data_IF_428719184126
#
_entry.id   IF_428719184126
#
_cell.length_a   1.000
_cell.length_b   1.000
_cell.length_c   1.000
_cell.angle_alpha   90.00
_cell.angle_beta   90.00
_cell.angle_gamma   90.00
#
_symmetry.space_group_name_H-M   'P 1'
#
loop_
_entity.id
_entity.type
_entity.pdbx_description
1 polymer ?
#
# COMPACT_ATOMS: atom_id res chain seq x y z
N UNK A 1 -14.77 16.14 -7.71
CA UNK A 1 -13.87 16.52 -6.68
C UNK A 1 -14.12 17.01 -5.57
N UNK A 2 -14.92 18.24 -5.46
CA UNK A 2 -14.92 18.84 -4.14
C UNK A 2 -15.65 17.94 -3.27
N UNK A 3 -16.30 16.67 -3.98
CA UNK A 3 -17.20 15.63 -2.31
C UNK A 3 -15.81 14.83 -1.82
N UNK A 4 -15.16 14.28 -3.11
CA UNK A 4 -14.27 13.08 -2.65
C UNK A 4 -13.27 14.03 -1.82
N UNK A 5 -13.12 15.24 -1.83
CA UNK A 5 -12.24 15.64 -0.49
C UNK A 5 -13.23 16.02 1.00
N UNK A 6 -14.33 16.20 0.60
CA UNK A 6 -15.00 16.31 1.87
C UNK A 6 -15.06 15.17 2.10
N UNK A 7 -15.34 13.80 1.62
CA UNK A 7 -15.59 12.75 2.45
C UNK A 7 -14.70 12.44 2.75
N UNK A 8 -13.15 12.71 2.74
CA UNK A 8 -12.02 12.19 2.86
C UNK A 8 -11.72 12.94 4.27
N UNK A 9 -12.16 13.93 4.40
CA UNK A 9 -11.58 14.42 6.19
C UNK A 9 -12.68 14.29 6.97
N UNK A 10 -13.81 12.84 6.65
CA UNK A 10 -14.87 12.50 7.44
C UNK A 10 -14.18 11.32 8.17
N UNK A 11 -14.43 11.15 9.69
CA UNK A 11 -13.89 10.16 10.21
C UNK A 11 -12.42 9.92 10.23
N UNK A 12 -11.94 10.96 10.82
CA UNK A 12 -10.22 11.12 11.17
C UNK A 12 -10.38 11.12 12.81
N UNK A 13 -9.55 9.87 12.89
CA UNK A 13 -9.48 9.73 14.33
C UNK A 13 -8.22 10.34 15.18
N UNK A 14 -8.16 10.86 16.44
CA UNK A 14 -7.23 10.98 17.23
C UNK A 14 -5.68 10.32 16.54
N UNK A 15 -5.72 8.96 16.82
CA UNK A 15 -4.60 8.01 16.12
C UNK A 15 -3.87 8.35 14.99
N UNK A 16 -4.84 8.71 14.05
CA UNK A 16 -4.78 9.29 11.95
C UNK A 16 -3.90 9.81 12.43
N UNK A 17 -4.19 11.42 13.37
CA UNK A 17 -3.66 12.76 12.90
C UNK A 17 -2.42 13.00 13.50
N UNK A 18 -2.42 12.14 15.03
CA UNK A 18 -1.36 11.72 15.52
C UNK A 18 0.23 11.03 14.87
N UNK A 19 -0.83 9.98 14.37
CA UNK A 19 0.21 9.23 13.18
C UNK A 19 1.06 10.21 12.61
N UNK A 20 -0.02 10.49 10.98
CA UNK A 20 0.34 11.32 10.39
C UNK A 20 1.22 12.68 11.05
N UNK A 21 0.87 13.32 11.94
CA UNK A 21 1.56 14.27 12.72
C UNK A 21 3.13 14.05 12.85
N UNK A 22 2.99 12.95 13.32
CA UNK A 22 4.59 12.14 14.17
C UNK A 22 5.13 11.96 12.83
N UNK A 23 4.60 11.10 12.14
CA UNK A 23 5.72 11.11 10.43
C UNK A 23 6.00 12.22 9.88
N UNK A 24 5.04 13.09 9.86
CA UNK A 24 5.58 14.17 9.18
C UNK A 24 7.09 15.41 9.41
N UNK A 25 6.65 15.48 11.10
CA UNK A 25 7.45 16.23 11.76
C UNK A 25 8.86 15.18 11.86
N UNK A 26 9.05 14.12 12.33
CA UNK A 26 9.98 12.95 11.82
C UNK A 26 11.02 13.08 10.54
N UNK A 27 10.04 13.11 9.61
CA UNK A 27 10.56 13.21 8.28
C UNK A 27 11.04 14.54 7.96
N UNK A 28 10.44 16.07 8.44
CA UNK A 28 10.98 17.17 8.13
C UNK A 28 12.25 17.44 9.04
N UNK A 29 12.38 16.86 10.71
CA UNK A 29 13.27 17.06 11.39
C UNK A 29 14.63 16.34 10.38
N UNK A 30 14.32 15.02 9.86
CA UNK A 30 15.06 14.34 9.25
C UNK A 30 16.07 14.97 8.40
N UNK A 31 15.28 15.43 7.31
CA UNK A 31 15.50 16.37 6.10
C UNK A 31 16.50 18.09 6.49
N UNK A 32 15.83 18.70 7.76
CA UNK A 32 16.56 19.67 8.20
C UNK A 32 18.62 18.86 8.93
N UNK A 33 17.95 17.86 9.43
CA UNK A 33 18.98 17.33 10.69
C UNK A 33 20.36 17.06 9.28
N UNK A 34 20.08 15.74 8.96
CA UNK A 34 20.74 14.96 8.61
C UNK A 34 21.52 15.61 6.70
N UNK A 35 20.59 16.35 5.93
CA UNK A 35 21.13 16.77 4.47
C UNK A 35 20.56 16.09 3.45
N UNK A 36 20.45 14.71 3.45
CA UNK A 36 20.99 13.68 2.73
C UNK A 36 19.33 13.03 2.47
N UNK A 37 18.70 13.71 2.74
CA UNK A 37 17.00 13.57 2.60
C UNK A 37 16.67 14.38 1.44
N UNK A 38 16.10 13.46 0.39
CA UNK A 38 16.07 14.37 -0.84
C UNK A 38 14.53 15.01 -0.77
N UNK A 39 13.90 16.26 -0.97
CA UNK A 39 12.90 16.82 -0.38
C UNK A 39 12.19 15.93 -1.57
N UNK A 40 12.09 15.29 -2.79
CA UNK A 40 11.54 14.51 -3.33
C UNK A 40 11.17 12.99 -2.28
N UNK A 41 11.73 12.56 -1.55
CA UNK A 41 11.99 11.12 -1.11
C UNK A 41 10.86 11.58 0.05
N UNK A 42 11.12 12.79 1.07
CA UNK A 42 9.88 13.44 1.92
C UNK A 42 8.11 13.34 1.22
N UNK A 43 8.72 14.11 0.66
CA UNK A 43 6.85 14.34 -0.35
C UNK A 43 6.62 12.44 -0.67
N UNK A 44 7.39 12.30 -1.13
CA UNK A 44 7.74 10.44 -1.96
C UNK A 44 6.55 9.47 -0.84
N UNK A 45 7.39 9.97 1.15
CA UNK A 45 6.50 9.20 1.79
C UNK A 45 5.57 9.86 2.86
N UNK A 46 5.58 11.00 2.49
CA UNK A 46 3.90 11.81 3.46
C UNK A 46 2.99 11.32 2.53
N UNK A 47 3.00 11.42 1.05
CA UNK A 47 1.90 10.97 0.30
C UNK A 47 2.16 9.45 0.18
N UNK A 48 2.79 8.79 0.50
CA UNK A 48 2.18 7.21 0.65
C UNK A 48 1.75 6.87 1.75
N UNK A 49 2.05 7.44 3.20
CA UNK A 49 1.21 7.82 4.16
C UNK A 49 0.07 7.99 3.84
N UNK A 50 -0.25 9.48 3.73
CA UNK A 50 -1.68 9.34 3.44
C UNK A 50 -2.67 8.44 2.59
N UNK A 51 -2.00 7.96 1.40
CA UNK A 51 -2.41 7.16 0.66
C UNK A 51 -2.80 5.86 1.27
N UNK A 52 -1.92 5.29 2.45
CA UNK A 52 -2.35 4.26 3.20
C UNK A 52 -3.76 4.36 3.99
N UNK A 53 -3.56 5.54 4.50
CA UNK A 53 -4.49 6.24 5.76
C UNK A 53 -5.73 6.28 4.89
N UNK A 54 -5.80 6.80 4.17
CA UNK A 54 -7.21 7.35 3.23
C UNK A 54 -7.78 5.73 2.54
N UNK A 55 -6.60 4.66 2.47
CA UNK A 55 -7.20 3.53 1.72
C UNK A 55 -7.63 2.54 2.66
N UNK A 56 -6.85 3.00 4.57
CA UNK A 56 -7.25 2.15 5.02
C UNK A 56 -8.96 2.46 5.58
N UNK A 57 -9.52 3.91 5.55
CA UNK A 57 -10.67 4.20 5.89
C UNK A 57 -11.16 4.30 4.88
N UNK A 58 -10.89 3.81 3.43
CA UNK A 58 -11.62 3.28 1.87
C UNK A 58 -12.08 4.38 1.68
N UNK A 59 -11.74 5.57 1.87
CA UNK A 59 -11.41 6.84 1.03
C UNK A 59 -11.02 6.71 -0.91
N UNK A 60 -12.04 6.63 -1.30
CA UNK A 60 -11.84 6.70 -3.14
C UNK A 60 -10.42 7.72 -3.21
N UNK A 61 -9.84 8.92 -2.45
CA UNK A 61 -8.83 10.18 -2.60
C UNK A 61 -7.65 9.43 -2.29
N UNK A 62 -7.80 8.08 -1.67
CA UNK A 62 -5.96 7.78 -1.27
C UNK A 62 -5.74 7.68 -2.64
N UNK A 63 -5.96 7.00 -3.28
CA UNK A 63 -5.54 6.61 -4.93
C UNK A 63 -4.84 8.41 -5.76
N UNK A 64 -5.18 9.33 -5.62
CA UNK A 64 -4.64 10.73 -5.64
C UNK A 64 -3.30 10.64 -5.13
N UNK A 65 -3.29 10.59 -4.14
CA UNK A 65 -1.91 10.67 -3.33
C UNK A 65 -1.15 9.47 -3.63
N UNK A 66 -1.71 8.52 -3.65
CA UNK A 66 -1.13 7.02 -4.71
C UNK A 66 -0.57 7.15 -6.08
N UNK A 67 -0.86 8.16 -6.63
CA UNK A 67 -0.10 8.42 -7.81
C UNK A 67 0.74 9.13 -7.59
N UNK A 68 1.07 10.61 -6.77
CA UNK A 68 1.91 11.10 -6.36
C UNK A 68 3.13 10.45 -6.10
N UNK A 69 2.75 9.64 -4.79
CA UNK A 69 3.38 8.50 -4.15
C UNK A 69 4.53 7.78 -5.31
N UNK A 70 3.82 6.86 -5.62
CA UNK A 70 4.09 5.92 -7.01
C UNK A 70 5.07 6.69 -8.39
N UNK A 71 4.90 8.06 -8.87
CA UNK A 71 5.56 8.89 -9.33
C UNK A 71 7.04 9.28 -8.78
N UNK A 72 6.78 9.53 -7.15
CA UNK A 72 8.29 9.97 -6.83
C UNK A 72 8.89 8.95 -6.16
N UNK A 73 8.07 8.06 -5.56
CA UNK A 73 8.94 6.63 -5.40
C UNK A 73 9.90 5.96 -5.92
N UNK A 74 9.01 5.82 -7.35
CA UNK A 74 9.42 5.21 -8.66
C UNK A 74 10.88 6.31 -9.25
N UNK A 75 10.88 7.29 -8.89
CA UNK A 75 12.35 8.32 -8.92
C UNK A 75 13.31 8.04 -7.66
N UNK A 76 12.45 7.69 -6.66
CA UNK A 76 13.59 7.22 -5.36
C UNK A 76 14.14 6.39 -5.89
N UNK A 77 13.44 5.25 -6.64
CA UNK A 77 13.97 3.68 -6.49
C UNK A 77 15.43 3.94 -8.09
N UNK A 78 14.86 4.68 -8.73
CA UNK A 78 15.69 4.42 -9.81
C UNK A 78 17.14 5.30 -9.30
N UNK A 79 17.12 6.41 -8.60
CA UNK A 79 17.83 7.16 -8.00
C UNK A 79 18.24 5.95 -6.98
N UNK A 80 18.29 5.05 -6.64
CA UNK A 80 19.01 4.24 -5.49
C UNK A 80 19.41 3.05 -6.51
N UNK A 81 19.32 2.76 -7.76
CA UNK A 81 19.52 1.87 -8.74
C UNK A 81 18.24 0.71 -8.53
N UNK A 82 17.60 0.79 -7.67
CA UNK A 82 16.21 -0.45 -7.41
C UNK A 82 15.75 -0.37 -8.66
N UNK A 83 15.66 -0.81 -9.78
CA UNK A 83 15.10 -0.77 -10.85
C UNK A 83 13.45 -2.16 -10.97
N UNK A 84 13.44 -2.86 -9.93
CA UNK A 84 12.76 -3.83 -9.98
C UNK A 84 11.36 -3.00 -9.11
N UNK A 85 12.01 -2.27 -8.40
CA UNK A 85 10.58 -1.52 -7.29
C UNK A 85 10.28 -0.13 -8.36
N UNK A 86 11.11 0.61 -8.96
CA UNK A 86 11.06 1.61 -10.14
C UNK A 86 9.95 1.19 -11.54
N UNK A 87 10.10 -0.20 -11.93
CA UNK A 87 9.39 -1.14 -12.85
C UNK A 87 8.00 -1.32 -12.15
N UNK A 88 7.95 -1.34 -11.39
CA UNK A 88 6.99 -2.13 -10.33
C UNK A 88 6.15 -0.83 -9.86
N UNK A 89 6.32 0.38 -9.79
CA UNK A 89 5.90 1.45 -9.54
C UNK A 89 5.24 2.16 -10.72
N UNK A 90 5.96 2.20 -11.76
CA UNK A 90 5.79 2.99 -12.74
C UNK A 90 4.89 2.34 -14.16
N UNK A 91 5.24 1.15 -13.94
CA UNK A 91 4.47 0.14 -15.12
C UNK A 91 3.02 -0.47 -14.52
N UNK A 92 3.28 -1.01 -13.47
CA UNK A 92 1.83 -1.51 -12.73
C UNK A 92 1.20 -0.70 -11.74
N UNK A 93 2.32 0.02 -10.78
CA UNK A 93 1.00 0.52 -9.59
C UNK A 93 0.32 1.98 -10.23
N UNK A 94 1.24 2.25 -11.23
CA UNK A 94 0.79 3.94 -11.48
C UNK A 94 -0.86 3.60 -12.47
N UNK A 95 -1.00 2.68 -13.53
CA UNK A 95 -1.82 2.39 -14.28
C UNK A 95 -3.04 1.87 -13.27
N UNK A 96 -2.81 1.14 -12.12
CA UNK A 96 -3.52 0.07 -10.84
C UNK A 96 -4.31 1.59 -10.14
N UNK A 97 -3.43 2.68 -10.07
CA UNK A 97 -4.12 3.58 -9.05
C UNK A 97 -5.38 4.90 -9.96
N UNK A 98 -5.09 4.58 -11.46
CA UNK A 98 -5.99 5.24 -11.93
C UNK A 98 -7.24 4.04 -11.75
N UNK A 99 -7.28 2.90 -12.09
CA UNK A 99 -8.23 1.68 -12.13
C UNK A 99 -8.65 1.67 -10.74
N UNK A 100 -7.91 1.87 -9.88
CA UNK A 100 -8.21 1.96 -8.46
C UNK A 100 -9.35 3.22 -8.41
N UNK A 101 -8.71 4.26 -8.14
CA UNK A 101 -9.90 5.36 -8.78
C UNK A 101 -10.97 5.19 -8.95
N UNK A 102 -11.09 4.78 -10.11
CA UNK A 102 -12.57 4.67 -11.12
C UNK A 102 -13.54 4.38 -9.95
N UNK A 103 -13.07 2.39 -9.82
CA UNK A 103 -13.35 1.54 -9.03
C UNK A 103 -14.12 2.04 -8.15
N UNK A 104 -13.64 2.54 -7.27
CA UNK A 104 -13.75 3.09 -5.71
C UNK A 104 -14.57 4.59 -5.72
N UNK A 105 -14.38 4.89 -6.59
CA UNK A 105 -15.42 6.26 -6.97
C UNK A 105 -16.61 6.15 -7.19
N UNK A 106 -16.94 4.72 -8.15
CA UNK A 106 -18.34 4.24 -7.99
C UNK A 106 -18.64 3.65 -7.13
N UNK A 107 -18.15 3.09 -6.56
CA UNK A 107 -18.73 2.25 -5.27
C UNK A 107 -18.72 2.59 -3.97
N UNK A 108 -18.45 4.09 -4.05
CA UNK A 108 -18.43 4.45 -2.36
C UNK A 108 -20.18 4.99 -1.99
N UNK A 109 -20.22 4.47 -0.27
CA UNK A 109 -21.47 4.55 0.54
C UNK A 109 -21.70 6.42 0.41
N UNK A 110 -23.34 6.75 -0.14
CA UNK A 110 -23.42 8.08 0.50
C UNK A 110 -23.11 8.92 1.69
N UNK A 111 -23.68 7.75 2.29
CA UNK A 111 -23.68 8.53 3.85
C UNK A 111 -22.31 8.13 4.98
N UNK A 112 -21.53 7.19 4.65
CA UNK A 112 -19.96 7.86 5.17
C UNK A 112 -19.12 7.79 4.06
N UNK A 113 -18.72 8.38 2.83
CA UNK A 113 -18.09 8.25 1.76
C UNK A 113 -17.46 7.50 1.52
N UNK A 114 -17.20 6.45 2.35
CA UNK A 114 -16.39 5.16 2.22
C UNK A 114 -17.04 4.34 1.28
N UNK A 115 -16.20 3.18 0.75
CA UNK A 115 -16.67 1.86 0.07
C UNK A 115 -16.92 1.01 0.90
N UNK A 116 -17.82 0.39 -0.08
CA UNK A 116 -17.97 -0.98 0.39
C UNK A 116 -17.14 -2.27 0.47
N UNK A 117 -16.85 -2.83 1.63
CA UNK A 117 -15.79 -3.96 1.90
C UNK A 117 -15.98 -4.96 1.26
N UNK A 118 -15.23 -6.25 0.69
CA UNK A 118 -15.87 -7.28 0.28
C UNK A 118 -14.91 -8.33 1.00
N UNK A 119 -15.68 -9.40 0.91
CA UNK A 119 -14.17 -10.73 1.83
C UNK A 119 -14.27 -11.55 0.83
N UNK A 120 -13.43 -12.27 0.13
CA UNK A 120 -13.37 -13.62 -0.63
C UNK A 120 -14.19 -14.86 0.25
N UNK A 121 -14.69 -15.82 -0.61
CA UNK A 121 -15.13 -16.78 -0.37
C UNK A 121 -13.83 -17.94 -0.50
N UNK A 122 -13.88 -19.11 0.25
CA UNK A 122 -13.15 -19.92 0.23
C UNK A 122 -12.18 -20.64 -0.71
N UNK A 123 -13.04 -20.41 -2.00
CA UNK A 123 -12.81 -20.77 -3.79
C UNK A 123 -11.62 -19.83 -4.06
N UNK A 124 -12.38 -18.92 -3.76
CA UNK A 124 -11.67 -17.42 -4.49
C UNK A 124 -9.84 -17.09 -3.49
N UNK A 125 -9.74 -17.45 -2.23
CA UNK A 125 -8.96 -16.94 -1.55
C UNK A 125 -7.74 -18.35 -1.98
N UNK A 126 -8.06 -19.52 -2.19
CA UNK A 126 -7.18 -20.41 -2.92
C UNK A 126 -6.91 -20.56 -4.03
N UNK A 127 -7.49 -19.66 -4.97
CA UNK A 127 -7.48 -19.63 -6.47
C UNK A 127 -6.33 -18.45 -6.67
N UNK A 128 -6.59 -17.24 -5.38
CA UNK A 128 -5.77 -15.98 -5.68
C UNK A 128 -4.33 -16.73 -4.80
N UNK A 129 -4.14 -17.49 -4.00
CA UNK A 129 -2.92 -17.79 -3.05
C UNK A 129 -2.06 -18.55 -3.92
N UNK A 130 -2.94 -19.65 -4.83
CA UNK A 130 -2.17 -20.72 -6.06
C UNK A 130 -1.60 -19.51 -6.92
N UNK A 131 -2.64 -18.72 -7.67
CA UNK A 131 -2.19 -17.72 -8.61
C UNK A 131 -1.02 -16.95 -7.86
N UNK A 132 -0.82 -16.39 -6.70
CA UNK A 132 0.45 -15.62 -6.42
C UNK A 132 1.57 -16.77 -6.43
N UNK A 133 1.32 -18.07 -5.64
CA UNK A 133 2.77 -18.84 -5.47
C UNK A 133 3.05 -19.13 -7.06
N UNK A 134 2.63 -19.50 -7.96
CA UNK A 134 2.88 -19.63 -9.46
C UNK A 134 3.55 -18.33 -10.11
N UNK A 135 2.73 -17.42 -9.65
CA UNK A 135 3.61 -15.61 -9.90
C UNK A 135 4.81 -15.56 -9.38
N UNK A 136 5.18 -15.90 -7.99
CA UNK A 136 6.57 -16.05 -7.38
C UNK A 136 7.37 -17.08 -7.87
N UNK A 137 7.03 -18.68 -8.19
CA UNK A 137 7.88 -19.18 -8.79
C UNK A 137 8.16 -18.79 -10.35
N UNK A 138 7.69 -18.35 -11.26
CA UNK A 138 7.96 -17.44 -12.24
C UNK A 138 8.61 -16.45 -12.35
N UNK A 139 8.84 -15.45 -10.99
CA UNK A 139 9.32 -14.15 -10.72
C UNK A 139 10.73 -15.08 -10.65
N UNK A 140 10.60 -15.42 -9.63
CA UNK A 140 11.86 -16.23 -8.99
C UNK A 140 12.84 -16.88 -10.31
N UNK A 141 12.24 -17.73 -10.94
CA UNK A 141 13.00 -18.48 -12.34
C UNK A 141 13.37 -17.10 -12.71
N UNK A 142 12.98 -16.57 -13.22
CA UNK A 142 13.22 -15.48 -14.28
C UNK A 142 14.60 -14.69 -13.50
N UNK A 143 14.41 -13.77 -12.27
CA UNK A 143 15.01 -13.08 -11.38
C UNK A 143 16.64 -13.61 -11.30
N UNK A 144 16.04 -15.03 -10.84
CA UNK A 144 17.60 -16.44 -10.68
C UNK A 144 18.83 -16.36 -12.38
N UNK A 145 17.52 -16.06 -13.09
CA UNK A 145 18.08 -16.48 -14.18
C UNK A 145 18.61 -15.35 -14.85
N UNK A 146 18.54 -13.89 -14.59
CA UNK A 146 19.25 -12.71 -15.37
C UNK A 146 20.05 -12.45 -13.85
N UNK A 147 20.31 -13.24 -12.83
CA UNK A 147 21.33 -12.89 -11.70
C UNK A 147 21.10 -12.19 -10.81
N UNK A 148 19.69 -12.17 -10.18
CA UNK A 148 19.26 -11.44 -9.10
C UNK A 148 19.91 -11.71 -8.06
N UNK A 149 19.84 -10.35 -7.24
CA UNK A 149 20.98 -10.35 -5.96
C UNK A 149 19.99 -11.79 -4.62
N UNK A 150 18.80 -11.12 -5.02
CA UNK A 150 17.70 -11.67 -3.71
C UNK A 150 16.69 -12.38 -4.78
N UNK A 151 16.61 -13.65 -5.70
CA UNK A 151 15.88 -13.96 -6.56
C UNK A 151 14.43 -14.41 -5.72
N UNK A 152 14.52 -14.81 -4.75
CA UNK A 152 13.65 -15.73 -3.88
C UNK A 152 12.93 -14.66 -3.48
N UNK A 153 13.31 -13.78 -2.22
CA UNK A 153 12.45 -12.41 -1.59
C UNK A 153 11.95 -11.51 -2.85
N UNK A 154 12.24 -11.07 -3.54
CA UNK A 154 12.31 -10.09 -4.46
C UNK A 154 10.95 -11.07 -5.56
N UNK A 155 11.07 -11.99 -6.16
CA UNK A 155 9.95 -13.00 -6.41
C UNK A 155 8.67 -12.67 -5.63
N UNK A 156 9.27 -13.08 -4.22
CA UNK A 156 7.72 -13.14 -3.33
C UNK A 156 7.14 -11.83 -2.92
N UNK A 157 8.00 -10.67 -3.06
CA UNK A 157 7.42 -9.52 -2.38
C UNK A 157 6.77 -8.85 -3.99
N UNK A 158 7.02 -8.96 -4.92
CA UNK A 158 6.63 -8.62 -6.22
C UNK A 158 5.30 -9.00 -6.07
N UNK A 159 5.46 -10.92 -6.40
CA UNK A 159 3.91 -11.48 -6.37
C UNK A 159 3.08 -11.03 -5.77
N UNK A 160 2.97 -11.22 -4.37
CA UNK A 160 2.53 -10.21 -3.46
C UNK A 160 1.79 -9.52 -3.20
N UNK A 161 2.81 -8.49 -3.79
CA UNK A 161 2.34 -6.60 -4.30
C UNK A 161 1.55 -6.64 -5.29
N UNK A 162 1.44 -7.65 -6.40
CA UNK A 162 0.63 -7.56 -7.51
C UNK A 162 -0.44 -8.12 -7.23
N UNK A 163 -1.13 -9.16 -6.16
CA UNK A 163 -1.95 -9.60 -5.74
C UNK A 163 -2.49 -8.62 -4.60
N UNK A 164 -1.72 -8.21 -3.91
CA UNK A 164 -2.03 -6.95 -3.17
C UNK A 164 -3.03 -5.75 -3.81
N UNK A 165 -2.10 -5.34 -4.65
CA UNK A 165 -2.56 -4.18 -5.20
C UNK A 165 -4.39 -4.84 -6.09
N UNK A 166 -4.47 -5.58 -6.64
CA UNK A 166 -5.46 -6.35 -7.08
C UNK A 166 -6.65 -6.67 -6.32
N UNK A 167 -5.96 -6.95 -4.64
CA UNK A 167 -7.56 -7.29 -3.91
C UNK A 167 -7.65 -5.87 -3.19
N UNK A 168 -7.06 -4.81 -3.67
CA UNK A 168 -6.77 -3.36 -3.05
C UNK A 168 -8.07 -2.76 -4.42
N UNK A 169 -7.66 -2.76 -5.42
CA UNK A 169 -9.08 -1.95 -6.52
C UNK A 169 -9.96 -2.41 -6.27
N UNK A 170 -10.24 -4.28 -5.95
CA UNK A 170 -11.24 -4.93 -5.79
C UNK A 170 -12.25 -4.98 -4.55
N UNK A 171 -11.39 -4.09 -3.59
CA UNK A 171 -12.00 -3.75 -2.57
C UNK A 171 -12.27 -4.83 -1.30
N UNK A 172 -10.78 -5.96 -1.49
CA UNK A 172 -11.22 -7.14 -0.25
C UNK A 172 -10.27 -6.70 0.66
N UNK A 173 -10.70 -7.21 2.09
CA UNK A 173 -9.77 -7.16 3.32
C UNK A 173 -8.75 -7.75 3.62
N UNK A 174 -8.68 -8.92 2.08
CA UNK A 174 -7.46 -9.87 2.15
C UNK A 174 -6.06 -9.05 1.68
N UNK A 175 -6.11 -7.62 1.05
CA UNK A 175 -5.19 -6.57 -0.10
C UNK A 175 -4.37 -6.64 1.34
N UNK A 176 -5.20 -6.36 2.79
CA UNK A 176 -4.59 -5.91 4.03
C UNK A 176 -3.30 -6.97 4.54
N UNK A 177 -3.79 -8.34 4.67
CA UNK A 177 -3.04 -9.47 4.59
C UNK A 177 -1.89 -9.28 4.14
N UNK A 178 -1.77 -9.43 2.62
CA UNK A 178 -1.22 -9.80 1.39
C UNK A 178 -0.16 -8.60 1.78
N UNK A 179 -0.35 -7.06 1.82
CA UNK A 179 0.22 -6.04 2.51
C UNK A 179 1.24 -5.68 3.34
N UNK A 180 0.81 -6.40 4.71
CA UNK A 180 1.35 -6.81 5.91
C UNK A 180 2.37 -7.69 5.44
N UNK A 181 2.30 -8.55 4.81
CA UNK A 181 3.74 -9.69 4.45
C UNK A 181 4.67 -9.06 3.80
N UNK A 182 4.10 -8.09 2.83
CA UNK A 182 5.09 -7.23 1.62
C UNK A 182 5.61 -6.07 2.52
N UNK A 183 5.15 -5.33 3.29
CA UNK A 183 5.62 -4.47 4.40
C UNK A 183 6.60 -5.33 5.31
N UNK A 184 6.64 -6.16 6.00
CA UNK A 184 7.37 -6.79 6.71
C UNK A 184 8.64 -7.06 6.09
N UNK A 185 8.61 -8.28 4.87
CA UNK A 185 9.62 -8.15 4.05
C UNK A 185 10.17 -6.66 3.76
N UNK A 186 9.78 -5.90 2.96
CA UNK A 186 10.22 -4.56 2.51
C UNK A 186 10.85 -3.91 3.70
N UNK A 187 10.48 -3.95 5.44
CA UNK A 187 11.22 -3.02 6.47
C UNK A 187 12.18 -4.20 6.82
N UNK A 188 12.26 -5.11 6.63
CA UNK A 188 13.43 -6.16 6.69
C UNK A 188 14.68 -6.01 5.81
N UNK A 189 14.42 -5.71 4.63
CA UNK A 189 14.87 -5.33 3.42
C UNK A 189 16.01 -4.00 3.78
N UNK A 190 15.43 -2.96 3.80
CA UNK A 190 15.56 -1.62 4.05
C UNK A 190 16.62 -1.49 5.09
N UNK A 191 15.71 -2.20 6.41
CA UNK A 191 17.25 -2.12 7.40
C UNK A 191 17.87 -2.81 7.18
N UNK A 192 18.38 -3.63 6.98
CA UNK A 192 19.68 -3.96 6.34
C UNK A 192 20.05 -2.99 5.11
N UNK A 193 19.80 -2.34 4.06
CA UNK A 193 20.25 -1.34 3.37
C UNK A 193 20.72 -0.37 4.14
N UNK A 194 20.09 0.14 4.94
CA UNK A 194 20.04 1.21 6.35
C UNK A 194 21.40 1.17 6.95
N UNK A 195 21.43 -0.37 7.30
CA UNK A 195 22.55 -0.69 8.06
C UNK A 195 24.40 -0.44 7.72
N UNK A 196 24.24 -0.77 6.18
CA UNK A 196 24.84 -0.57 5.26
C UNK A 196 25.57 0.94 4.69
N UNK A 197 24.88 1.73 5.08
CA UNK A 197 24.87 2.68 4.53
C UNK A 197 23.84 3.13 3.43
N UNK A 198 23.16 2.27 2.27
CA UNK A 198 22.99 2.21 1.14
C UNK A 198 21.46 2.90 1.12
N UNK A 199 20.98 2.87 2.40
CA UNK A 199 19.42 2.83 2.81
C UNK A 199 19.15 4.31 3.09
N UNK A 200 17.75 5.34 3.02
CA UNK A 200 17.28 5.69 3.35
C UNK A 200 16.16 5.42 4.72
N UNK A 201 16.51 6.37 5.46
CA UNK A 201 15.90 6.53 7.13
C UNK A 201 14.38 6.69 6.39
N UNK A 202 14.44 7.60 5.81
CA UNK A 202 12.67 8.25 5.58
C UNK A 202 12.05 7.35 5.22
N UNK A 203 12.93 5.99 3.99
CA UNK A 203 12.00 5.05 3.39
C UNK A 203 11.86 3.87 4.52
N UNK A 204 12.98 3.68 5.37
CA UNK A 204 12.48 2.87 6.61
C UNK A 204 11.33 3.05 7.40
N UNK A 205 11.28 4.35 8.02
CA UNK A 205 10.15 5.04 8.65
C UNK A 205 8.90 4.73 8.39
N UNK A 206 8.68 5.05 6.60
CA UNK A 206 7.44 4.65 5.36
C UNK A 206 7.13 3.15 5.86
N UNK A 207 7.99 1.89 5.57
CA UNK A 207 7.67 1.27 5.49
C UNK A 207 7.33 0.35 6.75
N UNK A 208 7.97 1.08 8.07
CA UNK A 208 7.82 0.64 9.86
C UNK A 208 6.05 1.11 9.94
N UNK A 209 5.87 2.42 9.49
CA UNK A 209 4.08 3.43 9.39
C UNK A 209 3.17 1.81 8.09
N UNK A 210 3.69 1.77 7.17
CA UNK A 210 2.60 0.80 6.43
C UNK A 210 2.62 -0.16 6.92
N UNK A 211 3.97 -0.98 8.05
CA UNK A 211 3.76 -2.37 8.35
C UNK A 211 2.93 -2.00 9.84
N UNK A 212 2.39 -1.39 10.18
CA UNK A 212 1.93 -0.57 11.31
C UNK A 212 0.18 -0.68 11.13
N UNK A 213 0.30 0.40 10.02
CA UNK A 213 -1.33 0.84 9.38
C UNK A 213 -1.87 -0.84 8.91
N UNK A 214 -1.14 -1.40 7.71
CA UNK A 214 -1.16 -3.19 7.41
C UNK A 214 -2.07 -3.52 8.74
N UNK A 215 -1.59 -4.04 9.59
CA UNK A 215 -2.19 -4.98 10.87
C UNK A 215 -3.50 -4.22 11.29
N UNK A 216 -3.49 -2.77 11.44
CA UNK A 216 -5.02 -2.09 12.20
C UNK A 216 -5.82 -2.46 11.01
N UNK A 217 -4.87 -2.02 10.08
CA UNK A 217 -6.17 -1.98 8.82
C UNK A 217 -7.23 -3.00 8.44
N UNK A 218 -6.15 -4.11 8.41
CA UNK A 218 -6.47 -6.02 8.58
C UNK A 218 -7.54 -5.84 9.88
N UNK A 219 -7.61 -5.49 10.71
CA UNK A 219 -8.49 -5.90 11.81
C UNK A 219 -9.86 -5.14 11.62
N UNK A 220 -9.82 -4.08 11.30
CA UNK A 220 -10.86 -3.09 10.88
C UNK A 220 -11.61 -3.42 9.57
N UNK A 221 -11.01 -3.35 8.64
CA UNK A 221 -11.83 -4.20 7.14
C UNK A 221 -12.10 -5.46 7.51
N UNK A 222 -11.86 -6.28 8.41
CA UNK A 222 -12.47 -7.48 8.75
C UNK A 222 -13.69 -7.52 9.22
N UNK A 223 -13.31 -6.62 10.42
CA UNK A 223 -14.45 -6.55 10.97
C UNK A 223 -15.89 -5.88 10.08
N UNK A 224 -15.75 -4.87 9.21
CA UNK A 224 -16.65 -4.28 8.80
C UNK A 224 -16.97 -5.06 7.62
N UNK A 225 -16.17 -5.49 6.98
CA UNK A 225 -16.41 -7.17 5.82
C UNK A 225 -17.47 -7.63 5.95
N UNK A 226 -17.60 -8.24 7.57
CA UNK A 226 -18.28 -9.08 8.37
C UNK A 226 -20.15 -8.29 8.56
N UNK A 227 -20.04 -7.04 9.70
CA UNK A 227 -21.02 -6.19 9.44
C UNK A 227 -21.65 -6.06 7.67
N UNK A 228 -21.11 -5.69 6.51
CA UNK A 228 -21.31 -5.61 5.34
C UNK A 228 -22.28 -7.14 5.20
N UNK A 229 -21.39 -8.03 5.02
CA UNK A 229 -22.45 -9.37 4.68
C UNK A 229 -23.32 -9.47 5.42
N UNK A 230 -23.45 -9.54 6.81
CA UNK A 230 -24.70 -9.56 7.18
C UNK A 230 -25.95 -8.93 7.11
N UNK A 231 -25.65 -7.49 6.60
CA UNK A 231 -26.83 -6.76 6.53
C UNK A 231 -27.36 -6.92 4.67
N UNK A 232 -26.20 -7.35 4.47
CA UNK A 232 -26.92 -8.14 2.90
C UNK A 232 -27.70 -9.31 2.80
N UNK A 233 -27.41 -10.28 4.44
CA UNK A 233 -27.78 -11.36 4.33
C UNK A 233 -29.29 -10.74 4.68
N UNK A 234 -29.39 -10.21 5.36
CA UNK A 234 -30.80 -9.63 6.58
C UNK A 234 -31.33 -9.09 5.45
N UNK A 235 -31.20 -8.42 4.22
CA UNK A 235 -32.05 -7.75 3.63
C UNK A 235 -32.30 -8.25 1.86
N UNK A 236 -31.88 -9.30 2.19
CA UNK A 236 -32.38 -10.85 0.99
C UNK A 236 -33.63 -11.74 1.67
N UNK A 237 -33.35 -11.51 2.83
CA UNK A 237 -34.80 -11.90 3.45
C UNK A 237 -36.45 -11.17 3.76
#
# INVERSE_FOLDING_TARGET
MKKLFSDALKDWSLFDLLLLSTAAVLLLALMIYDGAQSVIGVISALTGILYTLLAGKGKALCYIFGIVNTILYGYVAYAGGVYGDMTLNWLYYLPMMFVGLYTWSRHTEAATGGVFRKKLTTFQRVRIIGLTGIGWLVLWSLLDYYGGSSPILDGATTALSIAAMILGVMRCFEQWLAWTAVNTISLIMWFRLWQRGEGSLSTLIMWGVFLVCGIIFAIQWLQKSEEETTKEAEAAQ
#
